data_IF_341729103296
#
_entry.id   IF_341729103296
#
_cell.length_a   1.000
_cell.length_b   1.000
_cell.length_c   1.000
_cell.angle_alpha   90.00
_cell.angle_beta   90.00
_cell.angle_gamma   90.00
#
_symmetry.space_group_name_H-M   'P 1'
#
loop_
_entity.id
_entity.type
_entity.pdbx_description
1 polymer ?
#
# COMPACT_ATOMS: atom_id res chain seq x y z
N UNK A 1 -1.13 62.73 61.49
CA UNK A 1 -0.74 61.31 62.03
C UNK A 1 -1.27 59.77 61.41
N UNK A 2 -0.47 59.10 60.31
CA UNK A 2 -0.42 57.92 60.39
C UNK A 2 -1.57 57.03 60.48
N UNK A 3 -2.38 56.42 59.71
CA UNK A 3 -2.09 54.88 59.89
C UNK A 3 -2.58 54.69 57.94
N UNK A 4 -1.83 53.84 57.50
CA UNK A 4 -1.92 52.86 55.91
C UNK A 4 -2.28 51.70 56.88
N UNK A 5 -3.24 51.32 55.96
CA UNK A 5 -3.92 49.68 56.17
C UNK A 5 -4.63 49.26 54.67
N UNK A 6 -3.54 48.66 54.22
CA UNK A 6 -3.41 48.07 52.99
C UNK A 6 -4.55 46.47 52.68
N UNK A 7 -5.30 46.88 52.12
CA UNK A 7 -6.23 45.90 51.45
C UNK A 7 -6.05 45.07 50.06
N UNK A 8 -6.08 43.69 50.28
CA UNK A 8 -5.12 43.00 48.69
C UNK A 8 -6.41 43.22 47.93
N UNK A 9 -6.51 43.25 46.71
CA UNK A 9 -6.95 42.87 45.48
C UNK A 9 -6.97 41.47 44.97
N UNK A 10 -8.60 41.52 45.14
CA UNK A 10 -8.60 39.66 44.43
C UNK A 10 -7.66 39.19 43.07
N UNK A 11 -6.75 38.45 42.60
CA UNK A 11 -6.55 38.30 41.69
C UNK A 11 -7.87 37.67 40.54
N UNK A 12 -7.60 38.40 39.59
CA UNK A 12 -8.68 37.92 38.16
C UNK A 12 -8.61 36.23 37.83
N UNK A 13 -9.90 35.51 38.38
CA UNK A 13 -9.59 34.01 38.18
C UNK A 13 -9.31 34.06 36.50
N UNK A 14 -8.55 33.07 36.22
CA UNK A 14 -7.86 32.74 34.94
C UNK A 14 -9.38 31.52 34.00
N UNK A 15 -9.70 32.84 32.92
CA UNK A 15 -11.04 31.96 32.18
C UNK A 15 -10.02 31.00 31.53
N UNK A 16 -10.44 29.95 31.75
CA UNK A 16 -10.02 28.51 31.11
C UNK A 16 -11.35 29.17 30.09
N UNK A 17 -10.64 29.25 28.46
CA UNK A 17 -11.35 29.20 27.38
C UNK A 17 -10.73 28.03 26.65
N UNK A 18 -11.40 27.19 26.76
CA UNK A 18 -11.33 26.00 25.87
C UNK A 18 -11.22 26.53 24.05
N UNK A 19 -9.82 26.66 23.65
CA UNK A 19 -9.79 26.34 22.18
C UNK A 19 -9.84 25.33 21.60
N UNK A 20 -10.71 24.75 21.73
CA UNK A 20 -10.85 23.52 20.83
C UNK A 20 -10.00 23.53 19.20
N UNK A 21 -8.84 23.35 19.65
CA UNK A 21 -7.70 23.43 18.29
C UNK A 21 -8.27 23.37 17.58
N UNK A 22 -8.45 23.27 16.33
CA UNK A 22 -8.55 22.67 14.82
C UNK A 22 -7.37 22.23 14.21
N UNK A 23 -6.67 21.38 14.60
CA UNK A 23 -5.42 20.96 14.21
C UNK A 23 -5.31 21.46 12.53
N UNK A 24 -4.97 22.65 12.43
CA UNK A 24 -3.99 22.66 10.58
C UNK A 24 -3.03 22.04 10.40
N UNK A 25 -2.96 21.01 9.76
CA UNK A 25 -2.00 20.62 9.44
C UNK A 25 -1.23 21.46 8.35
N UNK A 26 -0.17 21.89 9.00
CA UNK A 26 0.94 22.54 8.15
C UNK A 26 1.41 21.67 7.33
N UNK A 27 1.31 21.19 6.09
CA UNK A 27 2.57 20.56 4.99
C UNK A 27 4.14 21.53 4.77
N UNK A 28 5.07 21.81 5.51
CA UNK A 28 6.11 22.11 4.89
C UNK A 28 6.73 21.50 4.03
N UNK A 29 6.45 21.95 2.85
CA UNK A 29 7.48 21.61 1.85
C UNK A 29 8.68 22.00 1.48
N UNK A 30 9.65 21.88 2.13
CA UNK A 30 11.13 22.14 2.04
C UNK A 30 11.49 21.67 0.71
N UNK A 31 11.18 22.58 -0.28
CA UNK A 31 11.77 22.67 -1.71
C UNK A 31 13.24 23.69 -1.85
N UNK A 32 13.99 22.32 -2.17
CA UNK A 32 15.28 22.77 -2.36
C UNK A 32 15.84 23.74 -3.62
N UNK A 33 15.54 25.18 -3.41
CA UNK A 33 16.46 26.28 -3.75
C UNK A 33 15.38 27.80 -4.02
N UNK A 34 16.00 28.41 -3.35
CA UNK A 34 15.58 30.18 -4.10
C UNK A 34 14.19 30.58 -4.49
N UNK A 35 13.52 30.95 -3.27
CA UNK A 35 12.77 32.27 -3.70
C UNK A 35 12.50 32.80 -1.93
N UNK A 36 12.04 34.38 -2.65
CA UNK A 36 11.46 35.36 -1.40
C UNK A 36 11.05 34.75 0.22
N UNK A 37 11.13 34.95 1.03
CA UNK A 37 10.74 35.14 2.43
C UNK A 37 9.53 35.66 2.22
N UNK A 38 8.39 35.31 1.69
CA UNK A 38 6.83 36.10 2.20
C UNK A 38 5.72 35.06 1.74
N UNK A 39 6.33 33.83 2.48
CA UNK A 39 5.46 32.89 2.38
C UNK A 39 4.23 33.23 3.29
N UNK A 40 2.95 32.79 3.26
CA UNK A 40 1.55 32.71 3.39
C UNK A 40 1.42 31.45 3.35
N UNK A 41 1.12 31.12 4.25
CA UNK A 41 0.59 29.41 4.55
C UNK A 41 -0.15 28.68 3.13
N UNK A 42 0.36 28.45 1.99
CA UNK A 42 -0.48 27.81 1.32
C UNK A 42 -1.68 26.84 2.06
N UNK A 43 -2.74 27.28 1.74
CA UNK A 43 -3.92 26.67 2.71
C UNK A 43 -4.37 25.07 1.20
N UNK A 44 -4.33 24.17 1.63
CA UNK A 44 -4.56 22.80 0.87
C UNK A 44 -6.12 23.48 -0.55
N UNK A 45 -6.62 24.24 0.62
CA UNK A 45 -8.14 24.41 -0.79
C UNK A 45 -7.70 26.10 -1.65
N UNK A 46 -6.29 26.08 -1.80
CA UNK A 46 -5.60 26.79 -2.91
C UNK A 46 -5.19 25.66 -3.61
N UNK A 47 -4.45 24.25 -3.43
CA UNK A 47 -4.44 23.72 -4.42
C UNK A 47 -4.94 23.41 -5.62
N UNK A 48 -4.06 23.49 -6.76
CA UNK A 48 -5.27 23.20 -8.09
C UNK A 48 -5.60 21.84 -7.48
N UNK A 49 -6.98 21.52 -8.24
CA UNK A 49 -7.58 20.32 -8.62
C UNK A 49 -6.40 18.80 -9.14
N UNK A 50 -5.59 19.56 -10.23
CA UNK A 50 -4.79 18.61 -10.77
C UNK A 50 -3.68 17.86 -10.12
N UNK A 51 -3.37 18.80 -9.05
CA UNK A 51 -2.01 18.95 -8.02
C UNK A 51 -2.98 17.86 -6.59
N UNK A 52 -3.91 18.01 -6.54
CA UNK A 52 -4.66 17.45 -5.63
C UNK A 52 -5.51 15.84 -6.24
N UNK A 53 -5.48 15.75 -7.60
CA UNK A 53 -5.78 14.46 -8.27
C UNK A 53 -4.65 13.49 -8.06
N UNK A 54 -3.11 13.84 -7.71
CA UNK A 54 -2.28 13.48 -8.55
C UNK A 54 -1.85 12.95 -6.99
N UNK A 55 -1.70 13.93 -6.18
CA UNK A 55 -1.39 13.30 -4.52
C UNK A 55 -2.24 12.48 -3.91
N UNK A 56 -3.94 11.91 -4.46
CA UNK A 56 -4.85 11.14 -4.62
C UNK A 56 -4.06 10.10 -4.88
N UNK A 57 -4.00 10.07 -6.18
CA UNK A 57 -3.08 8.99 -6.98
C UNK A 57 -2.17 8.23 -6.52
N UNK A 58 -1.03 9.07 -5.87
CA UNK A 58 -0.06 8.63 -5.23
C UNK A 58 0.10 7.60 -3.70
N UNK A 59 -1.05 8.60 -2.97
CA UNK A 59 -1.69 7.90 -2.15
C UNK A 59 -2.58 6.50 -2.18
N UNK A 60 -2.99 6.49 -3.73
CA UNK A 60 -3.87 5.00 -3.88
C UNK A 60 -2.66 4.09 -4.60
N UNK A 61 -1.40 4.49 -4.48
CA UNK A 61 -0.49 3.84 -5.00
C UNK A 61 0.61 3.13 -3.74
N UNK A 62 0.83 3.65 -2.18
CA UNK A 62 1.59 3.27 -1.53
C UNK A 62 0.86 1.77 -0.91
N UNK A 63 0.10 1.82 -0.53
CA UNK A 63 -1.11 0.79 0.02
C UNK A 63 -1.73 -0.33 -1.12
N UNK A 64 -1.06 -0.36 -2.19
CA UNK A 64 -2.12 -1.61 -3.19
C UNK A 64 -1.44 -2.75 -3.12
N UNK A 65 -0.27 -3.20 -2.54
CA UNK A 65 -0.38 -4.74 -2.23
C UNK A 65 -0.79 -4.77 -0.67
N UNK A 66 -1.19 -4.35 0.23
CA UNK A 66 -2.18 -4.43 1.07
C UNK A 66 -4.02 -4.90 1.00
N UNK A 67 -4.01 -4.35 -0.61
CA UNK A 67 -5.28 -4.75 -0.78
C UNK A 67 -6.22 -2.64 -0.65
N UNK A 68 -7.12 -3.21 -1.79
CA UNK A 68 -7.89 -1.71 -1.93
C UNK A 68 -8.60 -1.08 -1.06
N UNK A 69 -9.38 -1.75 -0.19
CA UNK A 69 -9.76 -1.10 1.06
C UNK A 69 -8.65 -0.34 2.02
N UNK A 70 -7.54 -0.79 1.85
CA UNK A 70 -6.44 -0.79 2.69
C UNK A 70 -6.14 1.05 2.34
N UNK A 71 -5.42 1.24 1.18
CA UNK A 71 -5.51 2.27 0.97
C UNK A 71 -6.58 3.51 1.25
N UNK A 72 -7.59 3.24 0.87
CA UNK A 72 -8.75 4.23 0.61
C UNK A 72 -8.91 4.25 1.91
N UNK A 73 -9.04 3.08 3.57
CA UNK A 73 -9.09 3.50 4.59
C UNK A 73 -8.40 4.26 5.54
N UNK A 74 -6.76 3.81 5.01
CA UNK A 74 -5.62 4.02 5.93
C UNK A 74 -5.38 6.13 5.33
N UNK A 75 -5.76 6.35 4.08
CA UNK A 75 -5.03 7.14 3.15
C UNK A 75 -6.05 8.56 3.16
N UNK A 76 -7.06 7.68 2.59
CA UNK A 76 -7.91 8.34 1.48
C UNK A 76 -8.89 9.41 2.48
N UNK A 77 -9.79 8.27 2.91
CA UNK A 77 -10.45 8.64 4.22
C UNK A 77 -10.42 9.90 5.07
N UNK A 78 -8.83 9.66 6.08
CA UNK A 78 -8.50 10.71 6.43
C UNK A 78 -8.44 12.19 6.04
N UNK A 79 -7.64 11.90 5.07
CA UNK A 79 -7.32 12.92 3.89
C UNK A 79 -8.64 13.62 3.53
N UNK A 80 -9.68 13.01 3.22
CA UNK A 80 -11.13 13.93 3.12
C UNK A 80 -11.23 14.33 4.21
N UNK A 81 -11.60 13.90 4.90
CA UNK A 81 -12.13 14.71 6.27
C UNK A 81 -11.07 15.55 6.91
N UNK A 82 -9.74 15.63 6.45
CA UNK A 82 -8.40 16.79 6.67
C UNK A 82 -9.19 18.17 5.96
N UNK A 83 -9.44 17.67 4.72
CA UNK A 83 -9.30 18.55 3.55
C UNK A 83 -10.61 18.46 2.46
N UNK A 84 -11.95 19.78 2.54
CA UNK A 84 -13.02 20.19 1.81
C UNK A 84 -12.48 19.93 0.68
N UNK A 85 -11.89 20.55 0.50
CA UNK A 85 -10.98 20.48 -1.51
C UNK A 85 -11.17 18.64 -1.65
N UNK A 86 -9.94 18.37 -1.42
CA UNK A 86 -10.15 16.69 -1.57
C UNK A 86 -11.34 15.88 -1.51
N UNK A 87 -12.57 16.18 -0.64
CA UNK A 87 -13.65 15.66 -0.23
C UNK A 87 -14.62 15.64 -1.82
N UNK A 88 -14.37 17.17 -2.02
CA UNK A 88 -15.13 17.33 -3.55
C UNK A 88 -14.45 17.05 -4.58
N UNK A 89 -13.57 17.18 -5.06
CA UNK A 89 -12.66 15.78 -6.01
C UNK A 89 -12.77 14.65 -5.61
N UNK A 90 -12.42 13.86 -4.41
CA UNK A 90 -13.07 13.12 -4.45
C UNK A 90 -14.45 12.31 -5.04
N UNK A 91 -15.07 13.41 -4.36
CA UNK A 91 -16.67 12.98 -4.82
C UNK A 91 -16.73 13.16 -6.57
N UNK A 92 -16.44 13.62 -6.68
CA UNK A 92 -16.51 14.06 -8.55
C UNK A 92 -16.12 13.02 -9.54
N UNK A 93 -14.21 12.72 -8.90
CA UNK A 93 -13.69 12.26 -9.76
C UNK A 93 -12.78 11.06 -9.22
N UNK A 94 -13.40 10.27 -7.93
CA UNK A 94 -12.81 8.80 -7.80
C UNK A 94 -13.05 8.02 -8.56
N UNK A 95 -14.40 7.96 -9.27
CA UNK A 95 -14.19 6.69 -10.32
C UNK A 95 -12.99 6.60 -11.63
N UNK A 96 -12.79 8.08 -12.15
CA UNK A 96 -12.02 8.44 -12.94
C UNK A 96 -10.45 8.11 -12.61
N UNK A 97 -10.50 8.68 -11.51
CA UNK A 97 -8.92 8.18 -10.71
C UNK A 97 -8.75 6.50 -10.17
N UNK A 98 -9.21 5.81 -9.65
CA UNK A 98 -9.30 4.77 -9.65
C UNK A 98 -9.21 3.93 -10.61
N UNK A 99 -9.66 4.28 -11.84
CA UNK A 99 -9.56 3.47 -12.76
C UNK A 99 -8.49 4.41 -13.46
N UNK A 100 -7.63 5.28 -13.57
CA UNK A 100 -6.72 5.13 -14.36
C UNK A 100 -5.44 4.82 -13.35
N UNK A 101 -5.61 5.04 -12.20
CA UNK A 101 -4.82 4.10 -11.03
C UNK A 101 -4.56 2.62 -11.43
N UNK A 102 -5.77 1.87 -11.40
CA UNK A 102 -5.68 0.71 -11.78
C UNK A 102 -4.93 0.02 -13.26
N UNK A 103 -5.25 1.06 -14.27
CA UNK A 103 -4.64 0.91 -15.64
C UNK A 103 -3.06 1.24 -15.04
N UNK A 104 -2.44 2.03 -14.42
CA UNK A 104 -1.12 2.17 -14.68
C UNK A 104 -0.89 0.94 -13.49
N UNK A 105 -1.19 0.36 -12.24
CA UNK A 105 -0.85 -0.65 -12.25
C UNK A 105 -0.51 -2.04 -12.58
N UNK A 106 -1.67 -1.85 -13.62
CA UNK A 106 -1.58 -3.02 -14.33
C UNK A 106 -0.72 -2.80 -15.58
N UNK A 107 -0.17 -1.65 -15.95
CA UNK A 107 0.84 -1.97 -16.79
C UNK A 107 2.02 -2.10 -16.07
N UNK A 108 2.03 -2.26 -14.58
CA UNK A 108 3.47 -2.55 -14.13
C UNK A 108 3.21 -3.79 -13.71
N UNK A 109 2.22 -4.25 -13.09
CA UNK A 109 2.19 -5.82 -12.85
C UNK A 109 2.02 -6.81 -14.03
N UNK A 110 1.43 -6.53 -15.14
CA UNK A 110 1.75 -7.39 -16.40
C UNK A 110 2.91 -8.01 -16.88
N UNK A 111 4.29 -7.14 -16.82
CA UNK A 111 5.61 -7.53 -17.17
C UNK A 111 6.26 -9.05 -15.76
N UNK A 112 5.76 -8.00 -15.08
CA UNK A 112 6.58 -8.73 -13.41
C UNK A 112 5.19 -10.15 -13.61
N UNK A 113 4.08 -10.10 -13.56
CA UNK A 113 3.38 -11.67 -14.01
C UNK A 113 3.93 -12.35 -15.00
N UNK A 114 4.26 -12.19 -16.16
CA UNK A 114 4.72 -13.13 -16.91
C UNK A 114 6.69 -13.40 -16.57
N UNK A 115 7.22 -12.66 -16.08
CA UNK A 115 8.47 -12.96 -15.39
C UNK A 115 8.62 -14.52 -14.35
N UNK A 116 7.06 -14.15 -13.51
CA UNK A 116 6.65 -14.80 -12.64
C UNK A 116 6.06 -16.46 -13.10
N UNK A 117 5.28 -16.24 -13.93
CA UNK A 117 4.52 -17.41 -14.82
C UNK A 117 5.53 -18.13 -15.65
N UNK A 118 6.47 -17.54 -15.88
CA UNK A 118 8.20 -18.04 -16.58
C UNK A 118 8.82 -18.63 -15.53
N UNK A 119 9.14 -18.28 -14.14
CA UNK A 119 9.78 -19.11 -13.11
C UNK A 119 9.16 -20.16 -13.09
N UNK A 120 7.89 -20.09 -12.77
CA UNK A 120 7.00 -21.04 -11.63
C UNK A 120 7.20 -22.16 -12.83
N UNK A 121 6.84 -21.75 -14.25
CA UNK A 121 7.10 -23.02 -15.48
C UNK A 121 8.32 -23.53 -15.05
N UNK A 122 9.25 -22.99 -15.12
CA UNK A 122 10.47 -23.57 -15.30
C UNK A 122 10.99 -24.46 -13.64
N UNK A 123 10.91 -23.81 -12.60
CA UNK A 123 10.69 -24.32 -11.51
C UNK A 123 9.92 -25.67 -11.34
N UNK A 124 8.73 -25.60 -11.70
CA UNK A 124 7.80 -26.86 -11.74
C UNK A 124 8.27 -27.81 -12.81
N UNK A 125 8.84 -27.74 -14.21
CA UNK A 125 9.33 -28.97 -14.91
C UNK A 125 10.98 -29.53 -14.27
N UNK A 126 11.72 -28.64 -13.62
CA UNK A 126 12.67 -29.13 -12.42
C UNK A 126 12.36 -29.83 -11.56
N UNK A 127 11.49 -29.53 -10.99
CA UNK A 127 10.85 -30.30 -9.90
C UNK A 127 10.27 -31.72 -10.38
N UNK A 128 9.80 -31.93 -11.72
CA UNK A 128 9.36 -33.17 -12.21
C UNK A 128 10.22 -34.12 -12.38
N UNK A 129 11.77 -33.45 -13.33
CA UNK A 129 12.85 -33.92 -13.54
C UNK A 129 13.45 -34.72 -12.85
N UNK A 130 13.35 -33.47 -11.45
CA UNK A 130 14.54 -34.66 -10.46
C UNK A 130 13.47 -35.48 -9.71
N UNK A 131 12.39 -35.44 -9.55
CA UNK A 131 11.51 -36.21 -8.80
C UNK A 131 11.15 -37.56 -9.36
N UNK A 132 11.49 -37.63 -11.03
CA UNK A 132 11.29 -38.38 -12.10
C UNK A 132 13.04 -39.17 -12.02
N UNK A 133 14.28 -38.73 -12.30
CA UNK A 133 15.42 -39.00 -12.03
C UNK A 133 15.62 -39.78 -10.56
N UNK A 134 15.34 -38.94 -9.40
CA UNK A 134 15.01 -39.96 -7.70
C UNK A 134 14.59 -40.97 -8.24
N UNK A 135 13.03 -41.01 -8.59
CA UNK A 135 12.77 -42.28 -8.62
C UNK A 135 12.76 -43.38 -9.69
N UNK A 136 13.54 -43.30 -10.62
CA UNK A 136 13.83 -43.88 -11.62
C UNK A 136 15.00 -43.77 -11.45
N UNK A 137 16.22 -44.00 -10.78
CA UNK A 137 17.25 -44.56 -10.20
C UNK A 137 17.63 -45.62 -10.40
N UNK A 138 18.77 -45.94 -10.73
CA UNK A 138 19.00 -47.32 -10.95
C UNK A 138 20.05 -48.24 -9.30
N UNK A 139 19.75 -49.02 -8.82
CA UNK A 139 20.53 -49.84 -7.77
C UNK A 139 21.59 -49.38 -8.09
N UNK A 140 23.07 -49.16 -6.81
CA UNK A 140 23.90 -49.21 -6.96
C UNK A 140 24.37 -50.52 -6.42
N UNK A 141 25.40 -51.25 -6.90
CA UNK A 141 25.81 -52.51 -6.32
C UNK A 141 26.26 -52.87 -4.73
N UNK A 142 27.30 -51.73 -4.88
CA UNK A 142 27.45 -51.35 -3.10
C UNK A 142 26.22 -50.63 -2.20
N UNK A 143 26.03 -50.83 -1.22
CA UNK A 143 24.73 -50.44 -0.27
C UNK A 143 25.36 -49.32 0.50
N UNK A 144 26.77 -49.18 0.47
CA UNK A 144 27.32 -47.45 1.05
C UNK A 144 27.05 -46.42 0.10
N UNK A 145 27.23 -46.79 -1.16
CA UNK A 145 26.96 -45.94 -2.20
C UNK A 145 25.90 -45.10 -2.61
N UNK A 146 24.91 -47.05 -2.71
CA UNK A 146 23.60 -46.78 -2.83
C UNK A 146 22.61 -45.43 -1.95
N UNK A 147 23.41 -45.38 -1.04
CA UNK A 147 22.34 -44.56 0.28
C UNK A 147 22.98 -43.38 -0.21
N UNK A 148 24.53 -43.16 -0.03
CA UNK A 148 24.94 -41.73 -0.53
C UNK A 148 24.17 -41.13 -1.63
N UNK A 149 24.05 -41.89 -2.52
CA UNK A 149 23.45 -41.79 -4.23
C UNK A 149 22.14 -41.21 -3.94
N UNK A 150 21.31 -41.83 -3.52
CA UNK A 150 19.89 -42.19 -3.14
C UNK A 150 19.30 -40.37 -2.29
N UNK A 151 20.83 -40.11 -1.36
CA UNK A 151 20.70 -38.95 -0.07
C UNK A 151 20.64 -37.93 -0.85
N UNK A 152 21.69 -37.86 -2.27
CA UNK A 152 21.80 -36.89 -2.95
C UNK A 152 20.66 -36.25 -3.96
N UNK A 153 20.26 -37.08 -4.49
CA UNK A 153 18.82 -36.91 -5.44
C UNK A 153 18.43 -36.48 -4.55
N UNK A 154 17.89 -37.34 -3.45
CA UNK A 154 16.53 -36.81 -2.52
C UNK A 154 16.93 -35.42 -1.83
N UNK A 155 18.06 -34.89 -1.69
CA UNK A 155 18.21 -33.01 -1.50
C UNK A 155 17.54 -32.79 -2.84
N UNK A 156 18.60 -33.31 -3.86
CA UNK A 156 18.48 -32.22 -5.25
C UNK A 156 16.73 -31.86 -5.54
N UNK A 157 16.08 -32.99 -5.43
CA UNK A 157 14.53 -32.78 -5.53
C UNK A 157 13.53 -31.83 -4.24
N UNK A 158 14.52 -32.13 -2.99
CA UNK A 158 13.79 -31.12 -2.22
C UNK A 158 14.37 -30.06 -2.65
N UNK A 159 15.13 -29.48 -2.98
CA UNK A 159 15.84 -27.92 -3.62
C UNK A 159 14.77 -27.47 -4.88
N UNK A 160 14.02 -28.39 -5.92
CA UNK A 160 14.14 -28.14 -6.68
C UNK A 160 12.56 -27.95 -6.20
N UNK A 161 11.86 -28.44 -5.22
CA UNK A 161 10.76 -28.76 -4.55
C UNK A 161 10.74 -27.14 -4.23
N UNK A 162 11.59 -26.61 -2.86
CA UNK A 162 11.41 -25.49 -2.34
C UNK A 162 11.46 -24.60 -3.56
N UNK A 163 12.62 -24.42 -4.33
CA UNK A 163 12.61 -23.37 -5.82
C UNK A 163 10.91 -23.40 -5.95
N UNK A 164 9.92 -24.49 -6.32
CA UNK A 164 8.56 -23.97 -7.18
C UNK A 164 8.29 -23.76 -5.69
N UNK A 165 8.16 -24.05 -4.42
CA UNK A 165 7.26 -23.64 -3.43
C UNK A 165 7.74 -22.08 -3.46
N UNK A 166 8.42 -21.57 -4.13
CA UNK A 166 8.34 -19.79 -3.89
C UNK A 166 7.73 -19.43 -4.78
N UNK A 167 8.51 -20.02 -5.94
CA UNK A 167 7.86 -19.16 -6.97
C UNK A 167 6.37 -19.79 -7.69
N UNK A 168 5.53 -20.73 -6.84
CA UNK A 168 4.01 -20.90 -6.72
C UNK A 168 3.62 -19.29 -5.91
N UNK A 169 4.19 -19.11 -4.60
CA UNK A 169 3.75 -18.15 -3.75
C UNK A 169 3.98 -16.98 -4.24
N UNK A 170 5.36 -17.14 -5.55
CA UNK A 170 5.29 -15.31 -5.78
C UNK A 170 3.87 -14.83 -7.16
N UNK A 171 3.29 -16.22 -7.65
CA UNK A 171 2.65 -16.39 -8.52
C UNK A 171 1.18 -16.18 -7.80
N UNK A 172 0.60 -16.78 -6.84
CA UNK A 172 -0.47 -16.22 -6.17
C UNK A 172 -0.39 -14.62 -5.56
N UNK A 173 1.04 -14.72 -5.26
CA UNK A 173 0.77 -12.71 -4.52
C UNK A 173 0.57 -11.97 -6.06
N UNK A 174 1.30 -12.12 -6.80
CA UNK A 174 0.92 -10.97 -8.38
C UNK A 174 -0.57 -11.21 -8.32
N UNK A 175 -0.56 -12.84 -8.86
CA UNK A 175 -2.36 -12.92 -8.33
C UNK A 175 -3.41 -11.80 -7.83
N UNK A 176 -3.11 -12.31 -6.88
CA UNK A 176 -3.76 -11.27 -5.66
C UNK A 176 -3.88 -9.81 -5.73
N UNK A 177 -2.36 -9.61 -6.33
CA UNK A 177 -2.19 -7.95 -6.54
C UNK A 177 -3.26 -7.73 -7.95
N UNK A 178 -3.49 -8.30 -8.94
CA UNK A 178 -3.89 -8.53 -9.85
C UNK A 178 -5.64 -8.86 -9.93
N UNK A 179 -6.15 -9.33 -8.95
CA UNK A 179 -7.45 -9.77 -8.41
C UNK A 179 -8.16 -8.21 -7.92
N UNK A 180 -6.90 -7.78 -6.90
CA UNK A 180 -6.84 -6.71 -6.33
C UNK A 180 -7.61 -5.63 -7.13
N UNK A 181 -6.84 -5.64 -7.64
CA UNK A 181 -6.83 -4.30 -9.45
C UNK A 181 -8.39 -4.42 -10.03
N UNK A 182 -8.65 -5.76 -10.33
CA UNK A 182 -10.16 -5.44 -10.85
C UNK A 182 -10.99 -4.50 -10.48
N UNK A 183 -11.53 -4.56 -9.20
CA UNK A 183 -13.24 -3.67 -8.86
C UNK A 183 -12.86 -2.05 -9.58
N UNK A 184 -11.32 -1.62 -9.68
CA UNK A 184 -11.03 -0.46 -10.12
C UNK A 184 -11.49 -0.29 -11.19
N UNK A 185 -11.04 -0.98 -12.07
CA UNK A 185 -11.23 -1.27 -13.67
C UNK A 185 -12.86 -0.99 -14.05
N UNK A 186 -13.36 -1.71 -13.37
CA UNK A 186 -14.79 -2.01 -14.03
C UNK A 186 -15.85 -1.15 -13.61
N UNK A 187 -16.52 -0.37 -14.33
CA UNK A 187 -18.44 0.32 -13.49
C UNK A 187 -19.09 -0.21 -13.11
N UNK A 188 -19.39 -0.58 -11.79
CA UNK A 188 -19.87 -1.17 -10.86
C UNK A 188 -19.65 -2.50 -10.16
N UNK A 189 -18.44 -3.08 -10.25
CA UNK A 189 -18.00 -3.84 -9.28
C UNK A 189 -17.56 -3.35 -8.15
N UNK A 190 -18.96 -3.47 -7.38
CA UNK A 190 -19.43 -3.17 -5.56
C UNK A 190 -18.80 -4.34 -5.36
N UNK A 191 -18.07 -5.04 -4.56
CA UNK A 191 -18.26 -6.13 -3.66
C UNK A 191 -18.81 -5.66 -2.58
N UNK A 192 -18.44 -4.61 -1.85
CA UNK A 192 -19.32 -4.36 -0.88
C UNK A 192 -20.01 -2.48 -1.25
N UNK A 193 -21.00 -2.60 -0.69
CA UNK A 193 -22.04 -1.49 -0.18
C UNK A 193 -21.04 -0.65 1.10
N UNK A 194 -20.20 0.28 0.69
CA UNK A 194 -20.81 0.67 2.05
C UNK A 194 -21.03 2.17 1.51
N UNK A 195 -22.35 2.19 2.06
CA UNK A 195 -22.91 3.09 1.56
C UNK A 195 -22.57 3.84 3.26
N UNK A 196 -21.81 4.88 3.58
CA UNK A 196 -21.57 5.65 4.73
C UNK A 196 -23.11 6.83 4.20
N UNK A 197 -23.90 6.98 3.27
CA UNK A 197 -24.89 7.66 3.31
C UNK A 197 -26.30 7.02 3.70
N UNK A 198 -25.66 6.22 4.90
CA UNK A 198 -26.92 6.16 5.72
C UNK A 198 -26.55 6.27 7.17
N UNK A 199 -27.00 7.61 7.99
CA UNK A 199 -26.78 7.89 9.09
C UNK A 199 -25.27 8.31 9.23
#
# INVERSE_FOLDING_TARGET
>A
MEKSGFKPQPAPRAAQTSEVGGSSFIVRFTSLSMLDTNDKPTTIDTIPVEILLDIIAVLLHEELDDGNDTAIRIHILPFRHACPAVLRVWTFHSKALLHRVALERLAILKPRALVVRRTLVRTMFRRVVRRAVLKLAPPLGDPADERDYRKRLASQEMFAFNDYCDAAWDFMRVGDQIFNVKPWMSPGYRLCQVDWAST
#
